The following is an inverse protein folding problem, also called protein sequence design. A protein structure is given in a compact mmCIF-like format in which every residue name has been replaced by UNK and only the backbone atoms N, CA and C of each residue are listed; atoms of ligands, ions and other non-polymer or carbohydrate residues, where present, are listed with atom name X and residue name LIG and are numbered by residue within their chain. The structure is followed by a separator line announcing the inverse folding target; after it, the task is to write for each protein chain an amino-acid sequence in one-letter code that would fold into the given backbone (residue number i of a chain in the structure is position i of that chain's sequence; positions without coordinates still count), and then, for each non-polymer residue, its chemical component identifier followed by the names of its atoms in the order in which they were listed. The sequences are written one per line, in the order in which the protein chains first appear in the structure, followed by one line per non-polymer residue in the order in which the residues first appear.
data_IF_395793093976
#
_entry.id   IF_395793093976
#
_cell.length_a   1.000
_cell.length_b   1.000
_cell.length_c   1.000
_cell.angle_alpha   90.00
_cell.angle_beta   90.00
_cell.angle_gamma   90.00
#
_symmetry.space_group_name_H-M   'P 1'
#
loop_
_entity.id
_entity.type
_entity.pdbx_description
1 polymer ?
#
# COMPACT_ATOMS: atom_id res chain seq x y z
N UNK A 1 52.73 -36.95 70.10
CA UNK A 1 52.33 -36.97 68.75
C UNK A 1 50.71 -36.71 68.72
N UNK A 2 50.56 -35.17 67.50
CA UNK A 2 49.69 -34.39 67.70
C UNK A 2 48.86 -35.14 66.47
N UNK A 3 47.41 -35.68 66.56
CA UNK A 3 46.82 -36.19 65.24
C UNK A 3 46.33 -34.94 64.76
N UNK A 4 46.27 -34.53 63.23
CA UNK A 4 45.53 -33.20 62.91
C UNK A 4 44.55 -34.30 62.06
N UNK A 5 43.35 -33.33 62.34
CA UNK A 5 41.50 -33.60 61.67
C UNK A 5 41.87 -32.79 60.41
N UNK A 6 41.45 -33.64 59.34
CA UNK A 6 41.82 -33.07 57.99
C UNK A 6 40.11 -32.55 57.87
N UNK A 7 39.59 -31.42 57.98
CA UNK A 7 37.79 -31.18 57.71
C UNK A 7 37.88 -31.21 56.18
N UNK A 8 37.24 -32.01 55.83
CA UNK A 8 36.61 -31.80 54.37
C UNK A 8 34.92 -30.69 54.16
N UNK A 9 35.49 -30.07 53.54
CA UNK A 9 34.39 -28.59 52.86
C UNK A 9 33.72 -29.48 51.82
N UNK A 10 32.11 -29.87 51.73
CA UNK A 10 31.68 -29.76 50.61
C UNK A 10 31.16 -28.67 50.11
N UNK A 11 32.09 -28.74 48.60
CA UNK A 11 31.42 -27.94 47.77
C UNK A 11 30.44 -28.05 47.25
N UNK A 12 29.33 -26.92 47.58
CA UNK A 12 27.67 -27.11 46.77
C UNK A 12 27.62 -26.33 45.83
N UNK A 13 28.06 -27.35 44.28
CA UNK A 13 27.59 -26.66 43.30
C UNK A 13 26.28 -26.17 42.88
N UNK A 14 25.90 -24.64 42.88
CA UNK A 14 24.79 -24.05 42.66
C UNK A 14 24.41 -24.41 41.05
N UNK A 15 23.69 -25.36 40.59
CA UNK A 15 23.58 -24.81 39.24
C UNK A 15 22.17 -24.18 39.25
N UNK A 16 22.62 -22.83 38.72
CA UNK A 16 21.69 -21.72 38.50
C UNK A 16 21.22 -22.00 37.14
N UNK A 17 19.93 -22.97 36.55
CA UNK A 17 19.33 -22.78 35.47
C UNK A 17 18.60 -21.61 35.08
N UNK A 18 19.11 -20.96 34.16
CA UNK A 18 18.70 -19.81 33.58
C UNK A 18 17.66 -20.38 32.30
N UNK A 19 16.62 -20.76 33.11
CA UNK A 19 15.35 -21.04 32.04
C UNK A 19 14.99 -19.27 31.09
N UNK A 20 15.80 -19.16 29.83
CA UNK A 20 15.27 -18.67 28.99
C UNK A 20 14.05 -18.40 28.48
N UNK A 21 12.82 -17.87 28.94
CA UNK A 21 11.47 -17.76 28.13
C UNK A 21 11.90 -17.32 26.72
N UNK A 22 11.94 -18.18 25.84
CA UNK A 22 11.96 -17.73 24.36
C UNK A 22 10.58 -16.62 24.48
N UNK A 23 10.75 -15.88 24.60
CA UNK A 23 9.61 -14.95 24.19
C UNK A 23 9.41 -14.94 22.41
N UNK A 24 8.12 -15.48 22.63
CA UNK A 24 8.09 -15.98 20.82
C UNK A 24 8.13 -14.97 20.34
N UNK A 25 9.03 -14.69 18.95
CA UNK A 25 8.50 -13.62 18.42
C UNK A 25 7.45 -13.21 17.43
N UNK A 26 7.67 -11.88 18.19
CA UNK A 26 6.12 -11.14 17.93
C UNK A 26 6.13 -11.15 16.18
N UNK A 27 4.99 -12.51 15.73
CA UNK A 27 4.83 -12.49 13.93
C UNK A 27 4.68 -10.99 13.34
N UNK A 28 5.45 -10.43 12.16
CA UNK A 28 5.11 -9.79 11.77
C UNK A 28 4.86 -9.58 10.24
N UNK A 29 3.66 -9.26 9.97
CA UNK A 29 2.96 -10.08 9.02
C UNK A 29 2.37 -8.28 7.59
N UNK A 30 3.17 -8.22 6.68
CA UNK A 30 3.24 -6.44 6.00
C UNK A 30 2.58 -7.24 4.34
N UNK A 31 1.49 -6.12 4.60
CA UNK A 31 1.04 -6.36 3.32
C UNK A 31 1.74 -5.01 2.05
N UNK A 32 1.88 -5.24 1.27
CA UNK A 32 2.65 -4.84 -0.33
C UNK A 32 1.57 -4.43 -1.07
N UNK A 33 0.60 -3.24 -0.90
CA UNK A 33 -0.06 -2.88 -2.29
C UNK A 33 1.08 -2.28 -3.85
N UNK A 34 0.94 -2.94 -4.82
CA UNK A 34 1.92 -2.78 -5.96
C UNK A 34 1.12 -2.16 -7.26
N UNK A 35 1.63 -1.02 -7.61
CA UNK A 35 0.87 -0.13 -8.59
C UNK A 35 2.36 0.29 -9.23
N UNK A 36 1.58 0.82 -11.00
CA UNK A 36 2.17 0.90 -11.79
C UNK A 36 3.32 2.24 -12.40
N UNK A 37 1.88 3.23 -12.37
CA UNK A 37 2.33 4.78 -12.66
C UNK A 37 3.60 5.39 -11.66
N UNK A 38 3.96 4.96 -10.62
CA UNK A 38 4.59 5.71 -9.75
C UNK A 38 6.16 4.96 -9.35
N UNK A 39 6.03 4.18 -10.13
CA UNK A 39 7.19 3.73 -10.29
C UNK A 39 8.77 4.52 -10.96
N UNK A 40 9.75 4.27 -10.98
CA UNK A 40 10.87 4.52 -11.87
C UNK A 40 11.04 4.16 -13.08
N UNK A 41 10.95 5.96 -14.02
CA UNK A 41 10.89 5.75 -15.19
C UNK A 41 9.93 5.88 -15.78
N UNK A 42 8.50 5.16 -15.52
CA UNK A 42 7.58 5.23 -16.09
C UNK A 42 6.85 6.62 -15.96
N UNK A 43 6.39 7.36 -17.56
CA UNK A 43 5.68 8.79 -17.70
C UNK A 43 5.38 9.06 -18.82
N UNK A 44 4.86 7.61 -19.92
CA UNK A 44 3.63 7.45 -20.97
C UNK A 44 2.64 6.71 -20.35
N UNK A 45 1.61 6.39 -21.04
CA UNK A 45 0.78 5.18 -20.78
C UNK A 45 1.19 4.03 -21.79
N UNK A 46 1.63 4.18 -22.46
CA UNK A 46 2.60 2.90 -23.02
C UNK A 46 3.47 2.53 -21.88
N UNK A 47 4.45 2.92 -21.11
CA UNK A 47 5.02 2.19 -20.19
C UNK A 47 3.97 1.27 -19.27
N UNK A 48 2.97 1.58 -18.96
CA UNK A 48 1.91 0.45 -18.14
C UNK A 48 1.10 0.27 -19.02
N UNK A 49 0.80 0.02 -20.69
CA UNK A 49 -0.54 -1.00 -20.99
C UNK A 49 0.28 -2.29 -21.68
N UNK A 50 -0.43 -3.44 -21.32
CA UNK A 50 0.00 -4.89 -21.64
C UNK A 50 0.19 -4.55 -22.95
N UNK A 51 -0.66 -4.10 -23.74
CA UNK A 51 -0.47 -4.28 -25.40
C UNK A 51 0.89 -3.50 -26.02
N UNK A 52 1.67 -2.44 -25.07
CA UNK A 52 2.55 -2.02 -25.34
C UNK A 52 4.34 -2.01 -25.53
N UNK A 53 4.92 -1.80 -26.19
CA UNK A 53 6.29 -2.50 -26.08
C UNK A 53 7.33 -2.00 -24.75
N UNK A 54 6.99 -1.14 -24.22
CA UNK A 54 7.65 -0.66 -23.00
C UNK A 54 7.56 -1.24 -22.15
N UNK A 55 5.93 -2.02 -21.93
CA UNK A 55 5.31 -2.52 -20.47
C UNK A 55 6.25 -3.71 -20.36
N UNK A 56 6.93 -4.42 -21.25
CA UNK A 56 7.91 -5.66 -20.87
C UNK A 56 8.95 -5.07 -19.67
N UNK A 57 9.57 -4.03 -20.33
CA UNK A 57 10.21 -3.25 -19.77
C UNK A 57 9.92 -2.69 -17.99
N UNK A 58 8.80 -2.27 -17.71
CA UNK A 58 8.84 -1.47 -16.84
C UNK A 58 7.93 -2.36 -15.63
N UNK A 59 7.37 -3.66 -16.13
CA UNK A 59 7.14 -4.49 -15.04
C UNK A 59 8.25 -5.51 -14.28
N UNK A 60 9.23 -5.52 -15.09
CA UNK A 60 10.53 -5.60 -14.63
C UNK A 60 10.93 -4.90 -13.68
N UNK A 61 10.88 -3.73 -13.70
CA UNK A 61 11.46 -2.42 -12.85
C UNK A 61 10.37 -2.24 -11.61
N UNK A 62 9.23 -2.68 -11.82
CA UNK A 62 8.03 -2.67 -11.26
C UNK A 62 8.14 -3.70 -9.97
N UNK A 63 8.37 -5.21 -10.61
CA UNK A 63 8.63 -6.52 -10.19
C UNK A 63 10.03 -6.23 -9.14
N UNK A 64 11.24 -5.34 -9.56
CA UNK A 64 12.33 -5.23 -8.59
C UNK A 64 12.43 -3.72 -7.73
N UNK A 65 11.46 -2.69 -8.04
CA UNK A 65 10.76 -2.35 -6.86
C UNK A 65 9.84 -2.78 -5.48
N UNK A 66 9.08 -3.73 -6.44
CA UNK A 66 8.42 -4.41 -5.65
C UNK A 66 9.84 -5.22 -4.12
N UNK A 67 10.37 -6.34 -4.96
CA UNK A 67 11.56 -6.90 -4.45
C UNK A 67 11.99 -6.04 -3.27
N UNK A 68 12.73 -4.82 -3.54
CA UNK A 68 13.19 -3.80 -2.48
C UNK A 68 12.46 -3.57 -1.95
N UNK A 69 11.07 -3.67 -1.46
CA UNK A 69 10.22 -3.39 -0.52
C UNK A 69 9.88 -4.44 0.49
N UNK A 70 10.10 -5.81 -0.45
CA UNK A 70 10.08 -7.06 0.54
C UNK A 70 11.48 -7.22 1.20
N UNK A 71 12.60 -6.69 1.05
CA UNK A 71 13.85 -7.19 1.67
C UNK A 71 13.85 -6.45 2.19
N UNK A 72 13.33 -4.94 2.69
CA UNK A 72 13.33 -4.16 3.16
C UNK A 72 12.53 -4.49 4.40
N UNK A 73 11.04 -5.36 4.04
CA UNK A 73 10.36 -5.47 5.28
C UNK A 73 11.06 -7.35 6.32
N UNK A 74 11.84 -7.90 5.42
CA UNK A 74 12.17 -9.30 6.50
C UNK A 74 13.24 -8.55 7.13
N UNK A 75 14.37 -7.99 6.89
CA UNK A 75 15.17 -6.91 6.85
C UNK A 75 14.77 -6.45 8.30
N UNK A 76 13.83 -5.67 8.28
CA UNK A 76 13.01 -5.04 9.18
C UNK A 76 11.80 -6.31 10.72
N UNK A 77 12.39 -7.72 9.91
CA UNK A 77 11.93 -8.88 10.84
C UNK A 77 10.50 -9.17 10.40
N UNK A 78 9.83 -8.67 9.27
CA UNK A 78 8.69 -9.46 9.03
C UNK A 78 8.66 -10.85 8.29
N UNK A 79 7.84 -11.72 8.93
CA UNK A 79 7.80 -13.38 9.16
C UNK A 79 6.63 -13.69 7.99
N UNK A 80 5.95 -12.83 7.44
CA UNK A 80 5.68 -13.01 6.17
C UNK A 80 4.97 -11.74 5.36
N UNK A 81 5.06 -11.63 4.27
CA UNK A 81 5.15 -10.92 3.36
C UNK A 81 3.91 -11.23 2.41
N UNK A 82 3.04 -10.10 1.70
CA UNK A 82 1.56 -10.69 1.04
C UNK A 82 1.76 -9.37 -0.25
N UNK A 83 2.13 -9.65 -1.38
CA UNK A 83 2.31 -8.78 -2.63
C UNK A 83 0.96 -8.74 -3.32
N UNK A 84 0.12 -7.54 -3.04
CA UNK A 84 -1.38 -7.42 -4.18
C UNK A 84 -0.58 -6.72 -5.74
N UNK A 85 -0.42 -7.41 -6.51
CA UNK A 85 -0.58 -6.59 -8.26
C UNK A 85 -1.63 -6.00 -8.28
N UNK A 86 -1.62 -4.93 -8.50
CA UNK A 86 -2.87 -3.85 -8.08
C UNK A 86 -3.37 -3.04 -9.27
N UNK A 87 -2.04 -3.02 -10.02
CA UNK A 87 -2.48 -2.22 -11.62
C UNK A 87 -2.71 -2.75 -12.45
N UNK A 88 -4.06 -2.35 -13.42
CA UNK A 88 -4.49 -2.40 -14.43
C UNK A 88 -5.22 -4.08 -14.83
N UNK A 89 -4.69 -4.81 -15.09
CA UNK A 89 -4.85 -6.67 -15.11
C UNK A 89 -4.62 -7.50 -14.01
N UNK A 90 -3.90 -6.71 -12.74
CA UNK A 90 -3.35 -6.82 -11.67
C UNK A 90 -2.61 -8.24 -12.29
N UNK A 91 -1.92 -8.45 -13.09
CA UNK A 91 -1.16 -9.37 -13.83
C UNK A 91 0.09 -8.55 -14.11
N UNK A 92 0.90 -7.78 -13.48
CA UNK A 92 2.03 -7.14 -13.83
C UNK A 92 3.43 -7.91 -13.03
N UNK A 93 3.12 -8.00 -11.73
CA UNK A 93 4.59 -8.62 -10.98
C UNK A 93 5.04 -10.39 -12.25
N UNK A 94 5.90 -10.06 -12.23
CA UNK A 94 6.47 -11.63 -12.77
C UNK A 94 6.95 -12.40 -11.47
N UNK A 95 6.25 -13.20 -11.64
CA UNK A 95 6.16 -14.19 -10.46
C UNK A 95 7.56 -15.08 -10.26
N UNK A 96 8.61 -15.52 -11.16
CA UNK A 96 9.71 -16.27 -11.80
C UNK A 96 10.90 -15.11 -10.80
N UNK A 97 10.33 -13.26 -11.14
CA UNK A 97 11.26 -12.79 -10.31
C UNK A 97 11.12 -12.28 -9.36
N UNK A 98 9.85 -12.72 -8.70
CA UNK A 98 9.13 -11.61 -7.62
C UNK A 98 10.65 -12.74 -6.22
N UNK A 99 10.73 -11.86 -4.86
CA UNK A 99 11.16 -13.00 -4.03
C UNK A 99 10.60 -13.17 -3.49
N UNK A 100 11.08 -14.91 -3.57
CA UNK A 100 10.45 -16.07 -2.87
C UNK A 100 9.88 -16.79 -1.47
N UNK A 101 10.32 -15.39 -0.75
CA UNK A 101 9.84 -15.29 0.75
C UNK A 101 8.63 -14.55 0.83
N UNK A 102 7.70 -14.25 -0.47
CA UNK A 102 6.58 -13.25 -0.50
C UNK A 102 5.52 -14.24 -1.13
N UNK A 103 4.27 -14.12 -0.78
CA UNK A 103 3.28 -14.55 -1.30
C UNK A 103 2.75 -13.73 -2.17
N UNK A 104 2.27 -13.95 -3.63
CA UNK A 104 2.02 -13.10 -4.87
C UNK A 104 0.24 -13.29 -4.90
N UNK A 105 -0.27 -12.17 -4.20
CA UNK A 105 -1.96 -12.22 -4.74
C UNK A 105 -2.11 -11.25 -6.49
N UNK A 106 -2.46 -12.39 -7.48
CA UNK A 106 -2.36 -11.82 -8.55
C UNK A 106 -3.41 -11.93 -9.16
N UNK A 107 -4.27 -10.97 -9.98
CA UNK A 107 -5.64 -11.43 -10.09
C UNK A 107 -6.20 -10.52 -9.69
N UNK A 108 -7.69 -10.26 -10.15
CA UNK A 108 -8.73 -9.07 -9.11
C UNK A 108 -9.45 -10.57 -9.04
N UNK A 109 -9.99 -10.19 -7.49
CA UNK A 109 -11.12 -10.88 -6.41
C UNK A 109 -12.60 -10.51 -6.95
N UNK A 110 -12.97 -9.11 -7.48
CA UNK A 110 -13.85 -8.51 -8.12
C UNK A 110 -14.92 -8.33 -6.77
N UNK A 111 -14.19 -8.00 -5.61
CA UNK A 111 -15.01 -7.70 -4.08
C UNK A 111 -14.89 -6.24 -4.00
N UNK A 112 -15.02 -5.43 -2.65
CA UNK A 112 -15.13 -4.30 -2.27
C UNK A 112 -13.87 -3.49 -2.09
N UNK A 113 -12.82 -4.41 -1.87
CA UNK A 113 -11.39 -4.30 -1.52
C UNK A 113 -10.53 -3.52 -2.57
N UNK A 114 -10.71 -4.25 -3.94
CA UNK A 114 -9.88 -3.95 -5.14
C UNK A 114 -8.11 -3.63 -5.21
N UNK A 115 -7.52 -2.73 -5.01
CA UNK A 115 -6.39 -2.86 -4.55
C UNK A 115 -5.64 -3.57 -3.43
N UNK A 116 -6.45 -3.22 -2.39
CA UNK A 116 -6.29 -3.77 -0.95
C UNK A 116 -7.04 -5.25 -1.40
N UNK A 117 -7.32 -6.28 -2.18
CA UNK A 117 -7.65 -7.38 -1.86
C UNK A 117 -6.43 -8.42 -1.40
N UNK A 118 -7.32 -9.42 -0.23
CA UNK A 118 -6.43 -10.14 0.80
C UNK A 118 -6.32 -9.23 1.83
N UNK A 119 -6.43 -8.12 2.28
CA UNK A 119 -5.96 -7.70 3.64
C UNK A 119 -7.15 -8.03 4.60
N UNK A 120 -6.84 -8.08 5.78
CA UNK A 120 -7.66 -8.26 7.02
C UNK A 120 -6.76 -7.61 8.12
N UNK A 121 -7.05 -8.00 9.47
CA UNK A 121 -6.95 -7.23 10.94
C UNK A 121 -6.11 -8.38 11.53
N UNK A 122 -5.26 -9.19 10.40
CA UNK A 122 -4.22 -10.27 11.17
C UNK A 122 -2.62 -9.26 10.59
N UNK A 123 -2.97 -8.16 9.63
CA UNK A 123 -1.89 -7.65 9.22
C UNK A 123 -1.14 -6.74 10.29
N UNK A 124 0.38 -6.56 10.04
CA UNK A 124 0.38 -5.45 11.44
C UNK A 124 1.20 -4.43 10.71
N UNK A 125 1.50 -4.38 9.04
CA UNK A 125 2.02 -2.96 8.46
C UNK A 125 1.03 -3.13 6.76
N UNK A 126 0.72 -1.47 6.28
CA UNK A 126 0.67 -1.58 4.44
C UNK A 126 1.13 -0.92 4.32
N UNK A 127 2.08 -0.76 2.88
CA UNK A 127 3.11 -0.91 1.93
C UNK A 127 2.38 -0.42 0.79
N UNK A 128 2.68 0.85 0.37
CA UNK A 128 2.50 1.18 -0.68
C UNK A 128 3.08 1.38 -1.62
N UNK A 129 3.85 1.01 -2.90
CA UNK A 129 4.94 0.62 -4.23
C UNK A 129 4.07 0.79 -5.24
N UNK A 130 4.72 2.03 -6.18
CA UNK A 130 4.26 2.26 -7.47
C UNK A 130 3.17 3.92 -7.22
N UNK A 131 2.70 4.25 -6.72
CA UNK A 131 1.47 4.98 -6.41
C UNK A 131 1.65 6.42 -6.79
N UNK A 132 1.12 7.10 -7.66
CA UNK A 132 0.81 8.36 -8.32
C UNK A 132 -0.36 9.10 -7.28
N UNK A 133 -0.46 10.35 -8.01
CA UNK A 133 -1.62 11.51 -8.04
C UNK A 133 -3.12 11.01 -8.21
N UNK A 134 -4.14 11.88 -7.46
CA UNK A 134 -5.43 11.71 -8.26
C UNK A 134 -5.29 13.10 -9.11
N UNK A 135 -6.64 12.65 -9.81
CA UNK A 135 -7.10 13.38 -11.27
C UNK A 135 -6.73 15.09 -10.87
N UNK A 136 -6.33 15.61 -12.15
CA UNK A 136 -6.05 16.98 -12.11
C UNK A 136 -5.12 17.42 -11.44
N UNK A 137 -4.25 16.40 -10.82
CA UNK A 137 -2.77 17.29 -9.91
C UNK A 137 -1.96 17.88 -10.97
N UNK A 138 -1.50 18.83 -10.37
CA UNK A 138 -0.22 19.75 -11.32
C UNK A 138 1.11 18.77 -10.85
N UNK A 139 2.04 18.87 -12.21
CA UNK A 139 3.48 18.22 -12.19
C UNK A 139 3.08 16.97 -11.73
N UNK A 140 2.14 16.04 -11.77
CA UNK A 140 1.91 14.33 -11.32
C UNK A 140 1.99 13.71 -12.69
N UNK A 141 2.52 12.70 -12.81
CA UNK A 141 2.34 11.81 -14.19
C UNK A 141 1.41 11.10 -13.92
N UNK A 142 0.42 10.99 -15.05
CA UNK A 142 -0.76 9.79 -15.32
C UNK A 142 -1.37 9.82 -14.33
N UNK A 143 -1.46 10.34 -13.21
CA UNK A 143 -2.77 11.40 -12.74
C UNK A 143 -4.06 10.90 -12.57
N UNK A 144 -4.60 9.84 -11.66
CA UNK A 144 -5.97 8.93 -11.95
C UNK A 144 -6.19 8.69 -10.58
N UNK A 145 -7.77 8.02 -10.65
CA UNK A 145 -7.96 7.48 -9.70
C UNK A 145 -9.47 6.03 -9.55
N UNK A 146 -9.14 5.13 -9.62
CA UNK A 146 -8.76 3.91 -10.41
C UNK A 146 -9.50 4.01 -11.17
N UNK A 147 -10.39 5.05 -12.45
CA UNK A 147 -10.38 4.93 -14.00
C UNK A 147 -10.24 6.58 -14.26
N UNK A 148 -8.98 6.09 -15.24
CA UNK A 148 -8.32 7.29 -15.80
C UNK A 148 -8.90 7.82 -17.23
N UNK A 149 -10.36 6.96 -17.69
CA UNK A 149 -10.82 7.03 -18.87
C UNK A 149 -12.67 7.84 -18.03
N UNK A 150 -12.39 7.43 -17.09
CA UNK A 150 -14.24 7.69 -16.62
C UNK A 150 -14.36 8.23 -15.40
N UNK A 151 -13.31 8.48 -14.44
CA UNK A 151 -13.56 9.27 -13.23
C UNK A 151 -12.42 10.59 -13.33
N UNK A 152 -13.08 11.67 -12.89
CA UNK A 152 -12.48 13.32 -12.39
C UNK A 152 -12.17 13.34 -10.93
N UNK A 153 -12.93 12.85 -10.08
CA UNK A 153 -13.00 12.90 -8.44
C UNK A 153 -13.58 11.63 -7.88
N UNK A 154 -12.93 11.37 -6.98
CA UNK A 154 -13.49 10.41 -5.92
C UNK A 154 -13.71 10.90 -4.07
N UNK A 155 -14.37 11.32 -3.95
CA UNK A 155 -14.30 11.66 -1.98
C UNK A 155 -15.27 10.73 -1.44
N UNK A 156 -14.43 10.45 0.11
CA UNK A 156 -14.76 10.06 1.01
C UNK A 156 -15.35 10.75 2.06
N UNK A 157 -16.19 11.11 2.28
CA UNK A 157 -16.27 11.66 3.63
C UNK A 157 -16.01 13.41 3.54
N UNK A 158 -15.91 13.52 2.03
CA UNK A 158 -15.68 14.91 1.56
C UNK A 158 -13.84 15.10 1.15
N UNK A 159 -13.77 14.34 1.51
CA UNK A 159 -12.01 13.93 1.49
C UNK A 159 -11.77 13.74 -0.37
N UNK A 160 -11.35 14.48 -0.68
CA UNK A 160 -10.89 13.66 -2.12
C UNK A 160 -9.43 12.76 -2.05
N UNK A 161 -9.96 11.95 -2.89
CA UNK A 161 -9.01 10.98 -2.64
C UNK A 161 -8.21 10.71 -3.77
N UNK A 162 -6.43 10.72 -4.12
CA UNK A 162 -6.29 9.66 -4.44
C UNK A 162 -6.45 7.92 -4.47
N UNK A 163 -5.77 7.14 -4.93
CA UNK A 163 -5.82 5.76 -4.66
C UNK A 163 -5.28 5.13 -3.45
N UNK A 164 -4.22 6.31 -2.71
CA UNK A 164 -3.50 5.81 -1.54
C UNK A 164 -4.16 5.84 -0.37
N UNK A 165 -5.08 7.13 -0.90
CA UNK A 165 -6.05 7.75 0.14
C UNK A 165 -7.26 6.83 0.35
N UNK A 166 -8.12 6.19 -0.62
CA UNK A 166 -9.19 5.07 -0.39
C UNK A 166 -8.26 3.74 0.11
N UNK A 167 -7.91 3.46 -0.48
CA UNK A 167 -6.28 2.34 0.27
C UNK A 167 -6.30 2.46 1.25
N UNK A 168 -5.26 3.51 1.76
CA UNK A 168 -5.48 3.82 3.39
C UNK A 168 -6.64 4.03 4.40
N UNK A 169 -7.46 4.32 3.74
CA UNK A 169 -8.79 4.15 4.49
C UNK A 169 -9.48 2.91 4.42
N UNK A 170 -9.22 1.62 3.52
CA UNK A 170 -9.49 0.40 3.64
C UNK A 170 -8.66 -0.23 4.58
N UNK A 171 -7.38 0.16 4.54
CA UNK A 171 -6.41 -0.29 6.02
C UNK A 171 -7.01 0.11 7.07
N UNK A 172 -7.47 1.25 7.21
CA UNK A 172 -7.33 2.13 8.09
C UNK A 172 -8.96 0.90 8.99
N UNK A 173 -10.25 0.73 7.82
CA UNK A 173 -11.33 -0.22 8.40
C UNK A 173 -10.63 -1.33 9.12
N UNK A 174 -9.60 -2.08 8.89
CA UNK A 174 -8.84 -3.33 9.31
C UNK A 174 -8.09 -3.05 10.50
N UNK A 175 -8.04 -1.62 10.63
CA UNK A 175 -7.02 -0.95 12.04
C UNK A 175 -5.61 -1.38 11.62
N UNK A 176 -5.08 -1.18 10.45
CA UNK A 176 -3.80 -1.76 9.88
C UNK A 176 -3.26 -0.14 9.55
N UNK A 177 -2.15 0.36 9.69
CA UNK A 177 -1.32 1.73 9.52
C UNK A 177 -0.82 1.28 8.51
N UNK A 178 -0.78 2.58 7.57
CA UNK A 178 -0.09 2.68 6.09
C UNK A 178 1.35 3.13 6.37
N UNK A 179 2.19 2.64 6.08
CA UNK A 179 3.43 3.17 7.14
C UNK A 179 4.40 3.52 5.85
N UNK A 180 4.78 2.96 4.66
CA UNK A 180 5.44 3.70 3.59
C UNK A 180 4.70 4.14 2.88
N UNK A 181 5.00 4.39 1.10
CA UNK A 181 4.55 4.52 0.34
C UNK A 181 6.01 5.45 -0.93
N UNK A 182 6.05 4.89 -1.92
CA UNK A 182 6.85 5.29 -3.23
C UNK A 182 5.94 5.12 -4.09
N UNK A 183 6.11 6.47 -4.90
CA UNK A 183 5.58 6.86 -5.82
C UNK A 183 6.26 8.59 -6.29
N UNK A 184 5.20 9.05 -7.08
CA UNK A 184 5.35 10.37 -7.91
C UNK A 184 5.36 11.26 -6.13
N UNK A 185 5.81 12.56 -6.53
CA UNK A 185 6.27 13.31 -5.56
C UNK A 185 4.88 14.02 -5.21
N UNK A 186 3.70 14.58 -6.00
CA UNK A 186 2.45 14.71 -5.76
C UNK A 186 1.81 13.44 -5.00
N UNK A 187 1.90 12.23 -5.38
CA UNK A 187 1.60 10.88 -4.97
C UNK A 187 1.86 11.11 -3.17
N UNK A 188 3.53 11.44 -2.95
CA UNK A 188 4.06 11.58 -1.48
C UNK A 188 3.35 12.32 -0.68
N UNK A 189 2.88 13.89 -1.29
CA UNK A 189 2.65 14.72 -0.96
C UNK A 189 1.21 14.79 -0.48
N UNK A 190 0.31 14.17 -1.10
CA UNK A 190 -1.38 13.68 -0.70
C UNK A 190 -1.82 12.88 -0.15
N UNK A 191 -0.72 11.38 0.23
CA UNK A 191 -0.72 10.42 1.06
C UNK A 191 -0.66 11.15 2.57
N UNK A 192 0.47 11.72 2.38
CA UNK A 192 0.87 12.67 3.87
C UNK A 192 -0.47 14.00 4.55
N UNK A 193 -0.71 14.54 3.24
CA UNK A 193 -2.19 15.34 3.93
C UNK A 193 -3.53 14.24 4.14
N UNK A 194 -3.40 13.41 3.73
CA UNK A 194 -4.72 12.40 3.80
C UNK A 194 -4.48 11.42 5.64
N UNK A 195 -3.33 10.69 5.19
CA UNK A 195 -3.10 9.72 6.16
C UNK A 195 -1.92 10.22 7.57
N UNK A 196 -1.44 11.36 7.04
CA UNK A 196 -0.72 12.16 8.47
C UNK A 196 0.73 11.35 8.23
N UNK A 197 1.17 10.92 9.49
CA UNK A 197 2.63 10.06 9.60
C UNK A 197 2.80 8.75 8.61
N UNK A 198 3.25 9.41 7.61
CA UNK A 198 3.51 8.22 6.90
C UNK A 198 5.34 8.17 6.40
N UNK A 199 5.85 6.97 6.01
CA UNK A 199 7.15 7.42 5.38
C UNK A 199 6.97 7.76 4.19
N UNK A 200 7.42 8.06 3.33
CA UNK A 200 7.34 8.34 1.73
C UNK A 200 8.90 8.58 0.64
N UNK A 201 8.67 8.09 -0.43
CA UNK A 201 10.11 8.30 -1.78
C UNK A 201 9.28 8.68 -2.32
N UNK A 202 9.57 9.77 -2.67
CA UNK A 202 9.43 10.39 -4.24
C UNK A 202 10.79 9.71 -5.11
N UNK A 203 10.32 8.97 -5.90
CA UNK A 203 11.22 7.94 -7.13
C UNK A 203 10.87 8.87 -8.31
N UNK A 204 10.32 9.71 -8.39
CA UNK A 204 10.28 11.23 -9.70
C UNK A 204 9.25 12.14 -8.82
N UNK A 205 9.33 13.33 -10.05
CA UNK A 205 8.97 14.58 -10.19
C UNK A 205 8.61 14.79 -11.34
N UNK A 206 7.28 14.90 -11.21
CA UNK A 206 6.44 15.37 -12.51
C UNK A 206 6.93 17.42 -13.08
N UNK A 207 7.43 17.02 -14.18
CA UNK A 207 7.21 18.62 -14.72
C UNK A 207 6.67 18.49 -16.09
N UNK A 208 4.90 19.23 -15.95
CA UNK A 208 4.23 19.16 -17.10
C UNK A 208 4.13 17.55 -17.03
N UNK A 209 4.35 17.35 -18.63
CA UNK A 209 4.01 15.62 -19.03
C UNK A 209 5.08 14.90 -18.81
N UNK A 210 6.31 15.75 -18.36
CA UNK A 210 7.84 14.61 -18.33
C UNK A 210 7.77 14.69 -16.61
N UNK A 211 8.80 13.87 -16.05
CA UNK A 211 9.31 13.34 -14.75
C UNK A 211 10.87 13.45 -14.66
N UNK A 212 11.06 14.02 -13.91
CA UNK A 212 12.81 14.08 -13.59
C UNK A 212 12.95 12.49 -12.65
N UNK A 213 13.08 11.76 -12.97
CA UNK A 213 13.40 10.08 -12.85
C UNK A 213 14.46 9.73 -11.84
N UNK A 214 14.79 9.57 -10.36
CA UNK A 214 15.75 8.18 -9.77
C UNK A 214 15.92 7.54 -10.85
N UNK A 215 17.63 7.45 -10.64
CA UNK A 215 18.00 5.63 -11.18
C UNK A 215 17.47 4.68 -10.47
N UNK A 216 16.92 3.88 -11.29
CA UNK A 216 15.86 2.63 -10.79
C UNK A 216 16.88 1.38 -9.55
N UNK A 217 18.36 1.72 -10.03
CA UNK A 217 18.87 0.94 -8.74
C UNK A 217 19.02 2.11 -7.44
N UNK A 218 18.52 3.35 -7.39
CA UNK A 218 19.05 4.19 -6.48
C UNK A 218 17.35 4.10 -6.00
N UNK A 219 16.03 4.24 -6.79
CA UNK A 219 15.28 3.97 -6.02
C UNK A 219 15.08 2.72 -5.39
N UNK A 220 15.85 1.43 -5.81
CA UNK A 220 15.14 0.23 -5.22
C UNK A 220 15.69 0.32 -3.56
N UNK A 221 17.26 0.95 -3.46
CA UNK A 221 18.23 1.60 -2.31
C UNK A 221 17.04 2.20 -1.55
N UNK A 222 16.83 2.95 -2.15
CA UNK A 222 15.80 4.19 -0.94
C UNK A 222 14.52 3.17 -0.31
N UNK A 223 14.29 2.65 -1.43
CA UNK A 223 12.83 1.58 -1.08
C UNK A 223 13.03 1.27 -0.13
N UNK A 224 14.06 -0.03 -0.24
CA UNK A 224 14.61 -0.95 1.08
C UNK A 224 14.86 -0.47 2.42
N UNK A 225 15.47 0.99 2.02
CA UNK A 225 15.81 1.45 3.46
C UNK A 225 14.93 2.26 4.23
N UNK A 226 13.88 2.62 3.70
CA UNK A 226 12.74 3.35 3.68
C UNK A 226 11.70 2.38 4.37
N UNK A 227 11.05 0.96 3.69
CA UNK A 227 10.73 0.48 4.35
C UNK A 227 11.34 -0.10 5.73
N UNK A 228 12.33 -0.29 5.74
CA UNK A 228 13.00 -0.77 6.73
C UNK A 228 13.09 -0.31 7.86
N UNK A 229 13.25 1.36 7.63
CA UNK A 229 13.31 2.31 8.52
C UNK A 229 11.54 2.61 9.17
N UNK A 230 10.34 2.33 8.48
CA UNK A 230 9.16 2.67 8.64
C UNK A 230 8.91 1.32 10.26
N UNK A 231 9.05 0.37 9.47
CA UNK A 231 8.54 -1.04 10.15
C UNK A 231 9.71 -0.80 11.39
N UNK A 232 11.13 -0.49 11.29
CA UNK A 232 11.31 -0.21 12.66
C UNK A 232 11.17 0.59 13.85
N UNK A 233 10.14 1.37 13.39
CA UNK A 233 9.42 1.95 14.17
C UNK A 233 7.90 2.00 13.74
N UNK A 234 7.49 0.69 13.94
CA UNK A 234 6.06 0.96 13.42
C UNK A 234 4.74 1.27 14.51
N UNK A 235 5.42 1.19 15.89
CA UNK A 235 4.47 1.82 16.72
C UNK A 235 3.82 3.54 16.75
N UNK A 236 5.36 4.17 15.88
CA UNK A 236 4.72 5.40 15.84
C UNK A 236 3.55 5.58 14.24
N UNK A 237 2.96 5.04 13.79
CA UNK A 237 1.86 4.56 13.19
C UNK A 237 0.92 4.27 13.15
N UNK A 238 -0.29 5.25 12.72
CA UNK A 238 -1.93 4.72 13.48
C UNK A 238 -2.63 4.37 12.56
N UNK A 239 -3.44 3.55 12.56
CA UNK A 239 -4.27 3.36 11.47
C UNK A 239 -5.53 4.58 10.62
N UNK A 240 -5.67 5.01 9.65
CA UNK A 240 -6.44 6.20 9.26
C UNK A 240 -7.97 5.94 9.86
N UNK A 241 -8.74 6.72 10.88
CA UNK A 241 -10.07 6.46 11.28
C UNK A 241 -11.08 6.82 10.61
N UNK A 242 -11.70 6.58 10.11
CA UNK A 242 -12.77 7.31 9.32
C UNK A 242 -14.33 7.17 10.08
N UNK A 243 -14.71 7.79 10.43
CA UNK A 243 -15.80 7.66 11.26
C UNK A 243 -17.44 7.63 10.44
N UNK A 244 -18.48 6.45 10.44
CA UNK A 244 -19.56 7.04 9.97
C UNK A 244 -20.66 7.72 10.34
N UNK A 245 -21.87 8.46 9.44
CA UNK A 245 -21.97 7.56 8.41
C UNK A 245 -21.12 7.60 7.42
N UNK A 246 -21.08 6.85 6.06
CA UNK A 246 -19.49 7.14 5.45
C UNK A 246 -20.34 8.10 3.76
N UNK A 247 -19.82 8.68 3.53
CA UNK A 247 -20.46 9.00 2.38
C UNK A 247 -19.01 9.10 1.02
N UNK A 248 -19.49 8.50 -0.47
CA UNK A 248 -18.94 8.49 -1.40
C UNK A 248 -19.72 9.24 -2.65
N UNK A 249 -18.82 10.03 -3.06
CA UNK A 249 -19.21 11.12 -4.27
C UNK A 249 -17.96 10.84 -5.47
N UNK A 250 -18.86 9.89 -6.23
CA UNK A 250 -17.47 9.67 -7.49
C UNK A 250 -18.40 10.94 -8.71
N UNK A 251 -17.40 11.75 -8.91
CA UNK A 251 -17.57 12.44 -10.35
C UNK A 251 -17.00 11.89 -11.46
N UNK A 252 -17.33 11.96 -13.11
CA UNK A 252 -17.61 11.02 -14.33
C UNK A 252 -16.92 12.24 -14.70
N UNK A 253 -16.24 11.28 -16.07
CA UNK A 253 -16.08 12.69 -17.28
C UNK A 253 -16.89 12.78 -18.21
N UNK A 254 -18.31 12.15 -17.89
CA UNK A 254 -19.47 12.17 -19.03
C UNK A 254 -20.83 11.44 -17.73
N UNK A 255 -21.50 12.29 -18.12
CA UNK A 255 -23.03 12.78 -17.93
C UNK A 255 -23.71 11.30 -17.50
N UNK A 256 -23.42 10.47 -18.69
CA UNK A 256 -24.01 8.74 -18.66
C UNK A 256 -23.76 7.93 -17.77
N UNK A 257 -22.42 7.99 -17.40
CA UNK A 257 -21.55 7.23 -15.93
C UNK A 257 -22.38 7.66 -14.88
N UNK A 258 -22.60 9.26 -14.35
CA UNK A 258 -23.11 9.16 -13.44
C UNK A 258 -24.70 9.02 -13.22
N UNK A 259 -25.35 9.16 -14.48
CA UNK A 259 -26.46 8.32 -14.64
C UNK A 259 -26.74 7.16 -14.43
N UNK A 260 -25.83 6.22 -14.25
CA UNK A 260 -26.07 4.52 -14.45
C UNK A 260 -25.58 4.72 -13.00
N UNK A 261 -24.57 5.06 -12.69
CA UNK A 261 -24.04 4.89 -11.13
C UNK A 261 -25.55 5.09 -10.10
N UNK A 262 -26.03 6.71 -10.07
CA UNK A 262 -26.90 6.81 -9.60
C UNK A 262 -28.41 5.69 -9.41
N UNK A 263 -28.41 4.85 -10.41
CA UNK A 263 -29.42 3.99 -10.39
C UNK A 263 -28.92 2.67 -9.50
N UNK A 264 -28.03 2.70 -8.48
CA UNK A 264 -27.54 1.65 -7.63
C UNK A 264 -28.14 2.05 -6.33
N UNK A 265 -28.74 1.14 -5.73
CA UNK A 265 -30.25 1.25 -4.45
C UNK A 265 -29.82 1.98 -3.38
N UNK A 266 -30.25 3.36 -3.20
CA UNK A 266 -29.87 4.56 -2.28
C UNK A 266 -28.76 5.55 -2.79
N UNK A 267 -28.72 5.23 -3.87
CA UNK A 267 -27.71 6.46 -5.05
C UNK A 267 -28.53 7.42 -5.56
N UNK A 268 -27.66 8.62 -5.73
CA UNK A 268 -28.73 9.86 -5.74
C UNK A 268 -27.52 10.61 -6.75
N UNK A 269 -28.03 11.07 -7.30
CA UNK A 269 -27.00 11.97 -8.59
C UNK A 269 -27.74 13.55 -7.89
N UNK A 270 -26.36 13.78 -7.72
CA UNK A 270 -25.82 15.06 -6.82
C UNK A 270 -25.74 16.66 -7.84
N UNK A 271 -24.90 16.09 -9.44
CA UNK A 271 -24.46 17.05 -9.95
C UNK A 271 -25.01 16.17 -11.34
N UNK A 272 -24.80 17.05 -12.61
CA UNK A 272 -24.64 16.26 -13.32
C UNK A 272 -23.48 15.63 -14.43
N UNK A 273 -22.54 15.21 -13.23
CA UNK A 273 -21.71 14.61 -13.56
C UNK A 273 -20.94 13.35 -12.54
N UNK A 274 -21.81 13.67 -11.36
CA UNK A 274 -21.78 13.25 -10.03
C UNK A 274 -22.81 12.45 -9.34
N UNK A 275 -22.33 10.89 -8.80
CA UNK A 275 -23.05 10.15 -8.40
C UNK A 275 -22.53 10.14 -6.58
N UNK A 276 -23.83 10.06 -5.98
CA UNK A 276 -23.34 9.98 -4.34
C UNK A 276 -24.30 8.78 -3.78
N UNK A 277 -22.96 8.15 -3.09
CA UNK A 277 -23.82 7.02 -2.22
C UNK A 277 -23.36 7.12 -0.66
N UNK A 278 -24.47 6.85 -0.09
CA UNK A 278 -24.00 6.66 1.34
C UNK A 278 -24.60 5.63 2.56
N UNK A 279 -23.64 4.74 3.12
CA UNK A 279 -23.94 3.95 4.40
C UNK A 279 -23.25 4.28 5.16
N UNK A 280 -23.94 3.75 6.31
CA UNK A 280 -23.29 2.81 8.25
C UNK A 280 -22.62 2.18 7.36
N UNK A 281 -21.79 1.55 6.46
CA UNK A 281 -21.52 0.52 6.59
C UNK A 281 -20.26 0.69 5.45
N UNK A 282 -18.66 1.11 5.83
CA UNK A 282 -17.71 1.80 5.14
C UNK A 282 -17.68 0.58 3.68
N UNK A 283 -17.41 -0.63 3.65
CA UNK A 283 -17.71 -1.56 2.68
C UNK A 283 -18.60 -1.47 1.30
N UNK A 284 -19.94 -0.63 2.24
CA UNK A 284 -20.31 -0.30 1.00
C UNK A 284 -20.46 0.59 0.12
N UNK A 285 -19.84 1.71 0.78
CA UNK A 285 -19.34 2.59 -0.32
C UNK A 285 -18.42 2.35 -1.19
N UNK A 286 -17.21 1.71 -0.69
CA UNK A 286 -16.63 0.98 -1.19
C UNK A 286 -16.95 -0.21 -2.79
N UNK A 287 -17.68 -0.85 -2.24
CA UNK A 287 -18.61 -1.45 -3.61
C UNK A 287 -19.25 -0.86 -4.25
N UNK A 288 -19.83 0.42 -4.06
CA UNK A 288 -20.14 1.47 -4.82
C UNK A 288 -19.47 1.96 -5.66
N UNK A 289 -17.84 2.51 -5.43
CA UNK A 289 -16.70 2.59 -6.35
C UNK A 289 -16.51 1.53 -7.30
N UNK A 290 -15.98 0.26 -6.85
CA UNK A 290 -15.46 -1.03 -7.53
C UNK A 290 -16.73 -1.30 -8.79
N UNK A 291 -18.42 -1.51 -8.39
CA UNK A 291 -19.03 -1.58 -9.59
C UNK A 291 -19.10 -0.68 -10.39
N UNK A 292 -19.11 0.71 -10.27
CA UNK A 292 -19.20 2.08 -10.71
C UNK A 292 -18.58 2.60 -11.80
N UNK A 293 -17.43 1.93 -12.27
CA UNK A 293 -16.56 2.66 -13.10
C UNK A 293 -16.15 1.97 -14.58
#
# INVERSE_FOLDING_TARGET
MKKLQKFTVPLFLFLVSVSSTALGQKKLKVFISVDMEGISGVVDWTDTRGSDGDYQYFRKVMTKETNAAIEGALEAGATEVIVRDSHGSARNILPEELNPEAKLLRGWVGGPLGMMDGIDETFDAVIFIGYHAKPGTPNAVLEHTVSSTDITDVKINGISCPESGCNGMVAGYFKVPVVFLSGDQAACDQVKAILGNIETLAVKKGIGAAALNLHPEKSRELIKEGVKKALGRLSDFKPFELTGPYKIEVTYKNEEKAYKAALWPGATRTGDWTATYTSNQFLDIMKFLELNY
#
